data_IF_669243929917
#
_entry.id   IF_669243929917
#
_cell.length_a   1.000
_cell.length_b   1.000
_cell.length_c   1.000
_cell.angle_alpha   90.00
_cell.angle_beta   90.00
_cell.angle_gamma   90.00
#
_symmetry.space_group_name_H-M   'P 1'
#
loop_
_entity.id
_entity.type
_entity.pdbx_description
1 polymer ?
#
# COMPACT_ATOMS: atom_id res chain seq x y z
N UNK A 1 -27.70 -13.37 27.76
CA UNK A 1 -26.55 -12.42 27.53
C UNK A 1 -26.15 -12.17 25.61
N UNK A 2 -26.17 -13.64 25.23
CA UNK A 2 -25.62 -13.10 23.35
C UNK A 2 -26.67 -12.31 22.56
N UNK A 3 -27.61 -12.50 23.39
CA UNK A 3 -29.32 -11.72 22.57
C UNK A 3 -28.73 -10.43 23.41
N UNK A 4 -28.89 -9.67 23.89
CA UNK A 4 -28.65 -9.05 25.02
C UNK A 4 -27.77 -7.98 24.32
N UNK A 5 -26.29 -8.49 24.11
CA UNK A 5 -25.44 -8.08 23.59
C UNK A 5 -25.87 -7.23 21.64
N UNK A 6 -26.11 -8.75 21.14
CA UNK A 6 -26.45 -8.54 19.61
C UNK A 6 -27.87 -7.33 19.86
N UNK A 7 -28.74 -7.41 20.51
CA UNK A 7 -29.65 -6.20 20.64
C UNK A 7 -29.10 -4.81 20.94
N UNK A 8 -28.39 -5.07 21.47
CA UNK A 8 -27.25 -3.39 22.08
C UNK A 8 -26.49 -3.10 20.69
N UNK A 9 -25.62 -3.94 19.89
CA UNK A 9 -24.93 -3.33 18.66
C UNK A 9 -25.85 -3.32 17.79
N UNK A 10 -27.41 -3.74 17.81
CA UNK A 10 -27.76 -2.86 16.66
C UNK A 10 -28.47 -1.81 16.98
N UNK A 11 -28.98 -1.76 18.39
CA UNK A 11 -28.91 -0.04 18.86
C UNK A 11 -28.15 0.79 18.40
N UNK A 12 -26.91 0.55 19.34
CA UNK A 12 -25.68 1.43 18.48
C UNK A 12 -25.49 1.72 17.35
N UNK A 13 -25.74 0.81 16.41
CA UNK A 13 -25.56 0.64 14.74
C UNK A 13 -26.54 1.60 14.42
N UNK A 14 -28.10 1.76 14.88
CA UNK A 14 -29.16 2.06 14.61
C UNK A 14 -29.30 3.35 14.76
N UNK A 15 -28.59 3.92 16.26
CA UNK A 15 -28.92 5.70 16.69
C UNK A 15 -27.78 6.40 16.53
N UNK A 16 -26.52 5.93 16.63
CA UNK A 16 -25.28 6.51 16.05
C UNK A 16 -25.20 7.22 14.73
N UNK A 17 -25.13 8.48 14.91
CA UNK A 17 -25.48 9.34 14.38
C UNK A 17 -24.49 9.31 12.99
N UNK A 18 -22.95 8.80 13.24
CA UNK A 18 -21.71 8.89 12.51
C UNK A 18 -21.46 7.68 11.68
N UNK A 19 -21.01 7.82 10.55
CA UNK A 19 -20.41 5.91 9.54
C UNK A 19 -19.60 5.67 10.28
N UNK A 20 -19.18 4.70 10.38
CA UNK A 20 -17.88 3.98 10.79
C UNK A 20 -16.46 4.56 10.06
N UNK A 21 -17.38 5.00 8.64
CA UNK A 21 -15.78 5.63 7.57
C UNK A 21 -15.14 6.87 8.74
N UNK A 22 -16.35 7.54 9.22
CA UNK A 22 -16.26 9.07 10.21
C UNK A 22 -15.25 8.69 11.52
N UNK A 23 -15.09 7.38 11.85
CA UNK A 23 -15.11 6.91 13.16
C UNK A 23 -13.55 6.70 12.62
N UNK A 24 -13.23 6.28 11.40
CA UNK A 24 -12.07 5.51 10.62
C UNK A 24 -10.99 7.30 10.58
N UNK A 25 -11.94 7.95 9.89
CA UNK A 25 -11.42 9.14 9.36
C UNK A 25 -9.99 9.36 8.43
N UNK A 26 -9.51 8.32 7.65
CA UNK A 26 -8.52 7.73 7.08
C UNK A 26 -7.75 8.68 6.47
N UNK A 27 -6.89 9.50 6.53
CA UNK A 27 -6.25 10.14 5.69
C UNK A 27 -5.05 10.09 5.30
N UNK A 28 -4.00 10.27 3.79
CA UNK A 28 -3.45 9.69 4.16
C UNK A 28 -1.77 10.72 4.85
N UNK A 29 -1.02 9.68 5.32
CA UNK A 29 -0.29 10.26 6.48
C UNK A 29 0.90 11.62 5.89
N UNK A 30 1.00 11.40 4.53
CA UNK A 30 2.06 11.90 3.83
C UNK A 30 1.31 13.12 2.63
N UNK A 31 1.84 13.91 1.83
CA UNK A 31 1.46 15.00 0.87
C UNK A 31 1.64 14.24 -0.15
N UNK A 32 0.52 15.19 -1.50
CA UNK A 32 0.63 13.88 -2.34
C UNK A 32 2.21 13.68 -3.51
N UNK A 33 2.91 14.60 -2.64
CA UNK A 33 4.09 14.93 -3.59
C UNK A 33 5.21 14.04 -2.69
N UNK A 34 4.62 13.94 -1.85
CA UNK A 34 5.90 13.10 -0.28
C UNK A 34 5.95 11.42 -1.31
N UNK A 35 4.18 11.46 -1.54
CA UNK A 35 4.34 9.74 -1.79
C UNK A 35 4.54 9.23 -3.49
N UNK A 36 4.54 10.02 -4.37
CA UNK A 36 5.16 10.00 -5.44
C UNK A 36 6.67 9.66 -5.50
N UNK A 37 7.01 10.60 -4.35
CA UNK A 37 8.79 10.52 -4.43
C UNK A 37 9.00 9.03 -3.36
N UNK A 38 8.31 8.52 -2.56
CA UNK A 38 8.09 7.32 -2.04
C UNK A 38 8.16 6.38 -3.20
N UNK A 39 7.51 6.31 -4.32
CA UNK A 39 7.10 5.29 -5.22
C UNK A 39 8.38 5.78 -6.14
N UNK A 40 8.86 6.38 -6.29
CA UNK A 40 10.01 6.40 -7.39
C UNK A 40 11.27 5.88 -6.70
N UNK A 41 10.91 6.07 -5.20
CA UNK A 41 12.19 5.64 -4.27
C UNK A 41 12.58 4.34 -4.31
N UNK A 42 11.22 3.64 -4.19
CA UNK A 42 10.99 2.17 -3.92
C UNK A 42 11.38 1.32 -4.95
N UNK A 43 10.84 2.13 -6.14
CA UNK A 43 11.36 1.25 -7.86
C UNK A 43 12.90 1.07 -7.62
N UNK A 44 13.84 2.05 -7.67
CA UNK A 44 15.20 2.29 -7.28
C UNK A 44 15.70 1.35 -6.90
N UNK A 45 15.17 1.22 -5.43
CA UNK A 45 15.77 0.13 -4.03
C UNK A 45 15.29 -1.25 -4.82
N UNK A 46 14.41 -1.39 -5.15
CA UNK A 46 13.95 -2.65 -5.74
C UNK A 46 14.90 -2.98 -7.50
N UNK A 47 15.12 -1.90 -8.13
CA UNK A 47 16.05 -2.45 -9.18
C UNK A 47 17.24 -2.73 -8.96
N UNK A 48 17.66 -1.69 -7.79
CA UNK A 48 19.44 -1.93 -7.18
C UNK A 48 19.51 -3.57 -6.31
N UNK A 49 18.41 -3.74 -5.73
CA UNK A 49 18.60 -5.03 -4.87
C UNK A 49 18.27 -6.26 -6.02
N UNK A 50 17.83 -5.81 -7.39
CA UNK A 50 17.70 -6.80 -8.18
C UNK A 50 19.06 -7.09 -8.72
N UNK A 51 19.80 -5.68 -9.61
CA UNK A 51 20.80 -5.60 -9.95
C UNK A 51 22.28 -6.43 -9.20
N UNK A 52 22.05 -6.00 -7.91
CA UNK A 52 23.33 -6.60 -6.77
C UNK A 52 23.21 -8.04 -6.88
N UNK A 53 22.02 -8.85 -7.07
CA UNK A 53 21.76 -10.42 -6.58
C UNK A 53 22.07 -10.47 -8.28
N UNK A 54 22.22 -9.83 -9.92
CA UNK A 54 22.73 -10.02 -10.77
C UNK A 54 23.75 -10.21 -11.12
N UNK A 55 24.34 -8.86 -10.43
CA UNK A 55 26.11 -8.72 -10.22
C UNK A 55 26.95 -10.40 -9.59
N UNK A 56 26.20 -10.96 -8.71
CA UNK A 56 26.69 -11.58 -7.84
C UNK A 56 26.52 -12.93 -8.71
N UNK A 57 25.73 -13.01 -9.64
CA UNK A 57 25.26 -14.49 -10.14
C UNK A 57 26.34 -14.18 -11.73
N UNK A 58 26.65 -12.62 -11.99
CA UNK A 58 27.92 -12.72 -13.37
C UNK A 58 27.07 -12.55 -14.59
N UNK A 59 25.60 -11.79 -14.04
CA UNK A 59 24.71 -11.06 -14.75
C UNK A 59 24.64 -9.81 -15.41
N UNK A 60 24.32 -9.65 -16.51
CA UNK A 60 24.45 -7.96 -16.30
C UNK A 60 23.39 -7.43 -16.00
N UNK A 61 24.02 -6.14 -15.51
CA UNK A 61 22.36 -5.34 -14.69
C UNK A 61 21.58 -4.84 -15.20
N UNK A 62 20.32 -4.37 -15.00
CA UNK A 62 19.11 -4.10 -16.21
C UNK A 62 19.05 -2.76 -15.61
N UNK A 63 18.10 -1.93 -16.42
CA UNK A 63 17.33 -0.60 -16.52
C UNK A 63 16.07 -0.86 -16.16
N UNK A 64 15.38 0.09 -15.75
CA UNK A 64 13.42 0.18 -15.22
C UNK A 64 13.16 -0.08 -17.24
N UNK A 65 13.67 0.99 -18.32
CA UNK A 65 12.99 0.21 -19.10
C UNK A 65 12.84 -0.80 -19.60
N UNK A 66 14.00 -1.70 -19.44
CA UNK A 66 14.45 -3.21 -20.05
C UNK A 66 13.77 -4.28 -18.79
N UNK A 67 13.35 -3.64 -17.79
CA UNK A 67 12.17 -4.49 -17.25
C UNK A 67 10.92 -4.25 -17.39
N UNK A 68 10.98 -3.01 -17.96
CA UNK A 68 8.77 -2.26 -18.33
C UNK A 68 8.79 -2.89 -19.75
N UNK A 69 9.82 -3.28 -20.51
CA UNK A 69 9.71 -3.86 -21.66
C UNK A 69 9.09 -5.22 -21.53
N UNK A 70 9.63 -5.65 -20.54
CA UNK A 70 9.60 -7.49 -20.22
C UNK A 70 8.36 -7.80 -19.70
N UNK A 71 7.89 -6.53 -18.72
CA UNK A 71 6.59 -6.94 -17.84
C UNK A 71 5.11 -6.71 -18.91
N UNK A 72 5.70 -5.86 -20.15
CA UNK A 72 4.28 -5.49 -21.03
C UNK A 72 4.63 -6.20 -22.17
N UNK A 73 5.57 -7.41 -22.58
CA UNK A 73 5.23 -8.28 -23.66
C UNK A 73 4.56 -9.44 -22.99
#
# INVERSE_FOLDING_TARGET
MLGILVVGLLLIGRFYPGSGADVLDWKPTRSPEVEAQNEIDDIDQMLEAQNERRRRKGRPERTEEQVQADVRA
#
